data_IF_210923594017
#
_entry.id   IF_210923594017
#
_cell.length_a   1.000
_cell.length_b   1.000
_cell.length_c   1.000
_cell.angle_alpha   90.00
_cell.angle_beta   90.00
_cell.angle_gamma   90.00
#
_symmetry.space_group_name_H-M   'P 1'
#
loop_
_entity.id
_entity.type
_entity.pdbx_description
1 polymer ?
#
# COMPACT_ATOMS: atom_id res chain seq x y z
N UNK A 1 -0.52 -23.94 34.83
CA UNK A 1 -1.05 -23.48 33.27
C UNK A 1 -0.66 -22.21 32.94
N UNK A 2 0.57 -21.66 32.85
CA UNK A 2 1.18 -20.58 31.98
C UNK A 2 0.48 -20.37 30.88
N UNK A 3 -0.45 -18.97 31.14
CA UNK A 3 -0.88 -18.46 29.72
C UNK A 3 0.07 -17.82 28.78
N UNK A 4 0.44 -18.97 27.80
CA UNK A 4 1.54 -18.27 26.77
C UNK A 4 0.56 -16.92 26.66
N UNK A 5 0.99 -15.32 26.52
CA UNK A 5 0.32 -14.10 26.11
C UNK A 5 0.56 -14.36 24.72
N UNK A 6 -0.09 -14.57 24.13
CA UNK A 6 0.01 -14.12 22.84
C UNK A 6 -0.03 -12.70 22.57
N UNK A 7 1.40 -12.89 22.57
CA UNK A 7 1.68 -11.17 21.71
C UNK A 7 1.26 -11.07 20.21
N UNK A 8 0.04 -10.75 19.98
CA UNK A 8 -0.11 -10.37 18.67
C UNK A 8 1.11 -9.87 18.10
N UNK A 9 1.71 -10.75 17.34
CA UNK A 9 2.90 -9.68 16.31
C UNK A 9 2.86 -8.75 15.84
N UNK A 10 2.96 -7.48 16.56
CA UNK A 10 2.17 -6.21 15.81
C UNK A 10 3.57 -5.97 14.88
N UNK A 11 3.24 -6.98 13.29
CA UNK A 11 3.84 -6.38 12.47
C UNK A 11 3.84 -4.97 11.99
N UNK A 12 4.57 -3.94 11.74
CA UNK A 12 4.53 -3.04 11.67
C UNK A 12 3.98 -2.51 10.57
N UNK A 13 2.68 -2.04 10.46
CA UNK A 13 2.11 -2.06 9.21
C UNK A 13 2.73 -1.48 7.87
N UNK A 14 3.77 -0.37 8.60
CA UNK A 14 4.72 0.32 7.51
C UNK A 14 5.44 -0.83 6.43
N UNK A 15 5.97 -2.18 7.79
CA UNK A 15 7.03 -2.67 7.27
C UNK A 15 6.25 -4.01 5.55
N UNK A 16 4.32 -3.73 6.10
CA UNK A 16 3.67 -4.27 4.92
C UNK A 16 3.29 -3.85 3.68
N UNK A 17 3.13 -2.30 4.13
CA UNK A 17 3.04 -1.36 3.13
C UNK A 17 3.88 -1.08 2.05
N UNK A 18 5.34 -0.94 2.43
CA UNK A 18 6.22 -0.67 1.77
C UNK A 18 6.59 -1.89 0.86
N UNK A 19 6.72 -3.36 1.46
CA UNK A 19 6.90 -4.47 0.55
C UNK A 19 5.99 -4.98 -0.50
N UNK A 20 4.65 -4.19 -0.34
CA UNK A 20 3.14 -4.60 -0.95
C UNK A 20 3.47 -3.74 -2.12
N UNK A 21 4.02 -2.48 -1.66
CA UNK A 21 3.93 -1.63 -3.16
C UNK A 21 5.20 -1.86 -3.95
N UNK A 22 6.42 -2.31 -3.63
CA UNK A 22 7.17 -2.97 -4.26
C UNK A 22 6.86 -3.97 -5.28
N UNK A 23 6.14 -4.79 -4.57
CA UNK A 23 5.48 -6.39 -5.50
C UNK A 23 4.44 -6.09 -6.67
N UNK A 24 3.51 -4.48 -6.19
CA UNK A 24 2.57 -3.87 -7.51
C UNK A 24 3.46 -3.30 -8.02
N UNK A 25 4.43 -2.83 -8.00
CA UNK A 25 5.22 -1.79 -8.66
C UNK A 25 5.67 -3.05 -10.12
N UNK A 26 5.96 -3.79 -9.36
CA UNK A 26 6.45 -5.14 -10.81
C UNK A 26 5.80 -5.63 -11.25
N UNK A 27 4.56 -6.16 -10.62
CA UNK A 27 3.22 -6.42 -11.48
C UNK A 27 2.68 -5.73 -12.31
N UNK A 28 2.77 -4.46 -12.02
CA UNK A 28 2.49 -3.61 -12.78
C UNK A 28 3.55 -3.32 -14.08
N UNK A 29 4.56 -3.36 -13.81
CA UNK A 29 5.77 -3.18 -14.97
C UNK A 29 5.99 -4.68 -15.68
N UNK A 30 4.95 -5.69 -15.14
CA UNK A 30 4.74 -6.72 -16.00
C UNK A 30 2.86 -6.74 -16.83
N UNK A 31 2.69 -6.03 -16.20
CA UNK A 31 0.95 -5.58 -17.09
C UNK A 31 0.97 -5.35 -18.72
N UNK A 32 0.34 -6.42 -19.19
CA UNK A 32 0.23 -5.79 -20.74
C UNK A 32 -0.77 -5.50 -20.81
N UNK A 33 -1.69 -5.35 -20.22
CA UNK A 33 -3.07 -3.61 -20.55
C UNK A 33 -3.15 -2.76 -19.73
N UNK A 34 -3.10 -1.85 -20.37
CA UNK A 34 -3.00 -0.35 -20.03
C UNK A 34 -4.12 -0.39 -18.57
N UNK A 35 -5.38 -0.96 -18.67
CA UNK A 35 -6.04 -0.50 -17.34
C UNK A 35 -5.72 -1.43 -16.17
N UNK A 36 -5.13 -2.35 -16.42
CA UNK A 36 -4.12 -3.27 -15.12
C UNK A 36 -3.06 -2.77 -14.78
N UNK A 37 -2.63 -2.39 -15.57
CA UNK A 37 -1.39 -0.97 -14.85
C UNK A 37 -1.85 -0.01 -14.36
N UNK A 38 -3.15 0.60 -14.67
CA UNK A 38 -3.52 1.72 -13.86
C UNK A 38 -4.81 0.96 -12.58
N UNK A 39 -4.82 -0.08 -12.58
CA UNK A 39 -5.53 -0.48 -11.23
C UNK A 39 -4.31 -0.87 -10.19
N UNK A 40 -2.85 -1.26 -10.85
CA UNK A 40 -1.99 -1.56 -9.46
C UNK A 40 -1.63 0.02 -9.28
N UNK A 41 -1.54 1.54 -10.20
CA UNK A 41 -0.84 2.57 -9.56
C UNK A 41 -2.33 3.07 -8.69
N UNK A 42 -3.41 2.87 -8.70
CA UNK A 42 -4.16 2.82 -7.81
C UNK A 42 -4.04 2.55 -6.44
N UNK A 43 -4.04 1.15 -6.33
CA UNK A 43 -3.22 -0.35 -5.53
C UNK A 43 -2.45 0.25 -4.43
N UNK A 44 -1.35 0.87 -5.55
CA UNK A 44 0.06 1.75 -4.74
C UNK A 44 -0.38 3.21 -4.30
N UNK A 45 -1.43 3.95 -4.78
CA UNK A 45 -1.47 5.16 -4.35
C UNK A 45 -2.14 4.99 -2.80
N UNK A 46 -3.77 3.90 -3.15
CA UNK A 46 -4.41 3.58 -1.39
C UNK A 46 -3.27 2.97 -0.44
N UNK A 47 -2.42 2.45 -0.52
CA UNK A 47 -1.42 2.31 0.62
C UNK A 47 -0.42 2.87 0.99
N UNK A 48 -0.06 4.07 -0.10
CA UNK A 48 0.90 5.41 0.32
C UNK A 48 0.06 5.77 1.13
N UNK A 49 -1.70 6.51 0.78
CA UNK A 49 -2.16 7.09 1.74
C UNK A 49 -2.02 6.63 3.24
N UNK A 50 -2.71 4.92 3.24
CA UNK A 50 -2.59 3.94 4.55
C UNK A 50 -1.21 4.46 5.46
N UNK A 51 -0.06 4.37 4.51
CA UNK A 51 1.27 4.73 4.94
C UNK A 51 1.28 5.79 5.57
N UNK A 52 0.94 7.20 5.50
CA UNK A 52 1.04 8.38 5.71
C UNK A 52 -0.04 8.65 7.05
N UNK A 53 -1.28 7.82 6.62
CA UNK A 53 -2.40 7.98 7.66
C UNK A 53 -1.65 7.16 8.96
N UNK A 54 -1.28 5.65 8.40
CA UNK A 54 -0.80 5.21 10.11
C UNK A 54 0.07 5.89 10.60
N UNK A 55 1.32 6.73 9.80
CA UNK A 55 1.93 7.21 10.55
C UNK A 55 1.92 9.16 11.04
N UNK A 56 0.56 9.15 11.15
CA UNK A 56 -0.09 10.45 11.03
C UNK A 56 0.77 11.89 10.48
N UNK A 57 1.14 11.45 9.24
CA UNK A 57 1.96 11.82 8.44
C UNK A 57 1.10 12.38 7.12
N UNK A 58 0.04 12.59 7.05
CA UNK A 58 -1.29 12.75 6.16
C UNK A 58 -1.10 14.27 5.55
N UNK A 59 -0.30 14.32 3.97
CA UNK A 59 -0.37 15.28 3.46
C UNK A 59 -1.42 15.42 2.13
N UNK A 60 -2.19 14.44 1.71
CA UNK A 60 -3.13 14.69 0.90
C UNK A 60 -4.52 13.67 1.30
N UNK A 61 -5.37 13.79 0.61
CA UNK A 61 -6.79 12.52 0.42
C UNK A 61 -6.14 11.74 -0.64
N UNK A 62 -7.13 10.43 -0.60
CA UNK A 62 -7.17 9.67 -1.59
C UNK A 62 -7.28 9.62 -3.11
N UNK A 63 -7.55 10.55 -3.63
CA UNK A 63 -7.95 10.68 -4.85
C UNK A 63 -7.18 10.05 -5.66
N UNK A 64 -7.83 9.53 -6.63
CA UNK A 64 -6.76 9.08 -7.83
C UNK A 64 -6.81 10.42 -8.79
N UNK A 65 -5.10 11.21 -8.97
CA UNK A 65 -4.67 11.98 -9.47
C UNK A 65 -5.04 11.65 -11.13
N UNK A 66 -6.10 12.67 -11.38
CA UNK A 66 -6.68 12.54 -13.06
C UNK A 66 -5.48 12.51 -14.31
N UNK A 67 -4.36 11.41 -15.19
CA UNK A 67 -3.36 11.80 -15.51
C UNK A 67 -4.28 13.07 -16.58
N UNK A 68 -3.53 14.12 -16.28
CA UNK A 68 -3.24 15.20 -17.13
C UNK A 68 -2.62 14.77 -18.52
N UNK A 69 -3.30 14.43 -19.40
CA UNK A 69 -2.34 13.89 -20.99
C UNK A 69 -1.54 15.35 -21.42
#
# INVERSE_FOLDING_TARGET
MELISMKRIHRNPVDYITVRKAQLREDRDKASKDYDRQWYNRLIQELDWAGEFANNKLTRNCYMEEVNE
#
